data_IF_946119717815
#
_entry.id   IF_946119717815
#
_cell.length_a   1.000
_cell.length_b   1.000
_cell.length_c   1.000
_cell.angle_alpha   90.00
_cell.angle_beta   90.00
_cell.angle_gamma   90.00
#
_symmetry.space_group_name_H-M   'P 1'
#
loop_
_entity.id
_entity.type
_entity.pdbx_description
1 polymer ?
#
# COMPACT_ATOMS: atom_id res chain seq x y z
N UNK A 1 -14.02 33.69 24.32
CA UNK A 1 -12.78 33.38 23.88
C UNK A 1 -13.53 32.91 22.35
N UNK A 2 -13.49 33.48 21.26
CA UNK A 2 -13.88 32.32 20.24
C UNK A 2 -12.59 31.59 19.95
N UNK A 3 -13.02 30.15 20.16
CA UNK A 3 -12.13 28.97 20.01
C UNK A 3 -11.50 28.58 18.43
N UNK A 4 -9.89 28.70 18.30
CA UNK A 4 -9.67 28.89 17.40
C UNK A 4 -10.02 27.48 16.58
N UNK A 5 -10.84 27.43 15.73
CA UNK A 5 -11.11 26.11 15.00
C UNK A 5 -9.81 25.77 14.26
N UNK A 6 -9.49 24.74 14.63
CA UNK A 6 -7.72 24.26 14.31
C UNK A 6 -8.64 23.61 12.88
N UNK A 7 -7.47 24.17 12.13
CA UNK A 7 -8.13 24.23 10.63
C UNK A 7 -7.55 22.41 10.12
N UNK A 8 -8.56 21.85 9.79
CA UNK A 8 -8.17 20.15 9.33
C UNK A 8 -7.55 20.26 7.91
N UNK A 9 -6.74 19.25 7.63
CA UNK A 9 -6.36 18.96 6.49
C UNK A 9 -7.16 18.37 5.31
N UNK A 10 -8.07 19.15 4.37
CA UNK A 10 -8.45 18.90 3.53
C UNK A 10 -8.10 17.11 2.57
N UNK A 11 -8.80 16.38 2.47
CA UNK A 11 -8.40 15.46 1.95
C UNK A 11 -8.78 15.25 0.09
N UNK A 12 -9.71 16.04 -0.56
CA UNK A 12 -10.20 16.20 -1.43
C UNK A 12 -11.15 14.87 -1.70
N UNK A 13 -11.86 15.43 -2.98
CA UNK A 13 -12.82 14.12 -3.52
C UNK A 13 -12.37 13.44 -4.77
N UNK A 14 -12.49 12.23 -4.79
CA UNK A 14 -12.14 11.57 -6.14
C UNK A 14 -12.89 11.77 -7.54
N UNK A 15 -12.29 11.84 -8.51
CA UNK A 15 -12.60 12.46 -10.02
C UNK A 15 -12.19 11.47 -11.30
N UNK A 16 -12.91 11.19 -12.24
CA UNK A 16 -12.40 10.06 -13.34
C UNK A 16 -12.05 11.23 -14.14
N UNK A 17 -10.80 10.46 -14.38
CA UNK A 17 -10.11 11.61 -15.79
C UNK A 17 -10.62 11.27 -17.04
N UNK A 18 -11.50 11.88 -17.81
CA UNK A 18 -12.04 11.61 -19.04
C UNK A 18 -11.46 10.88 -20.06
N UNK A 19 -11.64 9.94 -21.05
CA UNK A 19 -10.50 9.16 -21.88
C UNK A 19 -9.22 8.26 -21.35
N UNK A 20 -9.49 8.38 -19.70
CA UNK A 20 -8.01 7.17 -19.24
C UNK A 20 -9.13 5.90 -19.01
N UNK A 21 -10.01 5.35 -18.58
CA UNK A 21 -10.23 4.62 -18.12
C UNK A 21 -10.80 3.17 -19.08
N UNK A 22 -10.31 2.34 -18.75
CA UNK A 22 -10.38 1.27 -19.69
C UNK A 22 -11.25 0.60 -19.25
N UNK A 23 -12.22 0.36 -18.06
CA UNK A 23 -13.23 -0.65 -17.82
C UNK A 23 -12.91 -1.29 -17.83
N UNK A 24 -12.03 -1.69 -16.52
CA UNK A 24 -11.26 -3.21 -16.26
C UNK A 24 -11.79 -4.25 -15.56
N UNK A 25 -13.10 -4.10 -15.33
CA UNK A 25 -14.51 -4.69 -14.57
C UNK A 25 -14.10 -4.21 -12.99
N UNK A 26 -14.50 -2.89 -12.88
CA UNK A 26 -15.28 -2.69 -11.69
C UNK A 26 -14.41 -2.44 -10.36
N UNK A 27 -12.80 -2.93 -10.39
CA UNK A 27 -12.29 -2.94 -9.44
C UNK A 27 -12.30 -1.52 -8.33
N UNK A 28 -12.32 -0.44 -8.85
CA UNK A 28 -12.76 0.78 -8.06
C UNK A 28 -14.10 1.16 -7.21
N UNK A 29 -14.75 0.44 -7.86
CA UNK A 29 -16.13 0.15 -7.10
C UNK A 29 -16.18 -1.20 -5.85
N UNK A 30 -15.30 -2.03 -5.83
CA UNK A 30 -15.35 -3.24 -4.51
C UNK A 30 -13.95 -2.67 -3.88
N UNK A 31 -13.26 -1.36 -4.03
CA UNK A 31 -12.35 -1.43 -3.24
C UNK A 31 -12.87 0.21 -2.45
N UNK A 32 -13.85 0.41 -2.70
CA UNK A 32 -14.48 1.97 -2.26
C UNK A 32 -15.30 1.08 -0.82
N UNK A 33 -14.52 1.75 0.30
CA UNK A 33 -15.42 1.39 1.86
C UNK A 33 -16.58 2.04 2.51
N UNK A 34 -17.09 2.86 0.87
CA UNK A 34 -18.21 3.73 1.04
C UNK A 34 -19.15 3.36 0.32
N UNK A 35 -19.37 2.75 -0.57
CA UNK A 35 -20.13 2.73 -1.82
C UNK A 35 -20.27 3.91 -2.87
N UNK A 36 -19.27 4.66 -2.43
CA UNK A 36 -19.01 5.89 -3.55
C UNK A 36 -18.93 5.77 -4.61
N UNK A 37 -19.07 4.81 -5.81
CA UNK A 37 -18.44 4.56 -6.60
C UNK A 37 -19.39 3.38 -7.26
N UNK A 38 -19.92 4.01 -8.52
CA UNK A 38 -21.18 3.56 -9.00
C UNK A 38 -20.77 3.61 -10.52
N UNK A 39 -20.74 1.99 -11.24
CA UNK A 39 -20.67 2.21 -12.69
C UNK A 39 -21.34 2.11 -13.55
N UNK A 40 -21.01 3.07 -14.56
CA UNK A 40 -21.91 3.63 -15.97
C UNK A 40 -22.58 2.47 -16.63
N UNK A 41 -23.09 2.16 -17.85
CA UNK A 41 -23.37 1.52 -19.30
C UNK A 41 -21.99 1.24 -19.82
N UNK A 42 -21.42 2.39 -19.98
CA UNK A 42 -20.03 1.84 -20.67
C UNK A 42 -19.06 1.24 -20.11
N UNK A 43 -19.19 1.16 -18.41
CA UNK A 43 -17.99 0.69 -17.79
C UNK A 43 -16.94 1.40 -17.04
N UNK A 44 -17.51 2.79 -17.03
CA UNK A 44 -16.70 3.78 -16.36
C UNK A 44 -17.17 4.08 -15.01
N UNK A 45 -16.76 4.93 -13.96
CA UNK A 45 -17.12 4.91 -12.75
C UNK A 45 -17.70 6.20 -12.67
N UNK A 46 -18.94 6.03 -12.09
CA UNK A 46 -19.47 7.40 -11.52
C UNK A 46 -19.16 7.97 -10.28
N UNK A 47 -18.36 8.94 -9.71
CA UNK A 47 -17.78 8.81 -8.09
C UNK A 47 -19.13 9.99 -7.50
N UNK A 48 -19.66 9.51 -6.52
CA UNK A 48 -20.62 10.47 -5.42
C UNK A 48 -19.57 10.94 -4.89
N UNK A 49 -19.61 12.80 -4.81
CA UNK A 49 -18.89 13.38 -3.82
C UNK A 49 -19.04 13.81 -2.50
N UNK A 50 -20.12 13.55 -2.54
CA UNK A 50 -20.90 13.37 -0.86
C UNK A 50 -20.56 12.35 -0.63
N UNK A 51 -20.43 10.65 -0.76
CA UNK A 51 -20.23 9.73 -0.22
C UNK A 51 -18.28 9.54 -0.05
N UNK A 52 -17.69 10.10 -0.92
CA UNK A 52 -16.83 9.94 -0.99
C UNK A 52 -15.44 10.51 0.50
N UNK A 53 -14.70 9.90 0.84
CA UNK A 53 -14.36 10.29 1.97
C UNK A 53 -12.88 10.54 2.14
N UNK A 54 -12.38 10.85 0.50
CA UNK A 54 -10.80 10.69 -0.35
C UNK A 54 -10.29 9.48 0.25
N UNK A 55 -10.37 8.56 0.51
CA UNK A 55 -9.55 7.44 1.14
C UNK A 55 -8.41 7.01 0.47
N UNK A 56 -8.50 7.23 -1.25
CA UNK A 56 -7.54 7.03 -2.22
C UNK A 56 -7.59 5.51 -2.91
N UNK A 57 -8.03 4.69 -1.87
CA UNK A 57 -8.28 3.22 -2.31
C UNK A 57 -8.53 3.24 -4.16
N UNK A 58 -9.64 3.36 -4.62
CA UNK A 58 -9.73 3.73 -5.78
C UNK A 58 -8.78 3.84 -6.95
N UNK A 59 -7.92 5.17 -6.24
CA UNK A 59 -6.35 5.54 -7.05
C UNK A 59 -5.41 4.40 -7.13
N UNK A 60 -5.31 3.81 -5.92
CA UNK A 60 -4.28 2.97 -5.72
C UNK A 60 -4.84 1.69 -6.49
N UNK A 61 -6.00 1.04 -6.75
CA UNK A 61 -6.38 0.27 -7.60
C UNK A 61 -6.53 0.00 -9.35
N UNK A 62 -6.15 1.54 -9.80
CA UNK A 62 -6.75 2.00 -10.96
C UNK A 62 -5.44 1.09 -11.86
N UNK A 63 -5.23 0.03 -12.87
CA UNK A 63 -4.02 -0.01 -13.25
C UNK A 63 -3.77 1.15 -14.22
N UNK A 64 -4.58 1.80 -15.04
CA UNK A 64 -3.94 2.72 -16.00
C UNK A 64 -4.22 4.45 -15.02
N UNK A 65 -4.44 4.47 -13.86
CA UNK A 65 -4.56 5.90 -12.74
C UNK A 65 -5.59 6.76 -13.54
N UNK A 66 -6.60 6.01 -13.94
CA UNK A 66 -7.88 6.97 -14.11
C UNK A 66 -8.45 8.02 -13.75
N UNK A 67 -8.08 7.58 -12.31
CA UNK A 67 -8.97 8.20 -11.05
C UNK A 67 -8.17 9.46 -10.42
N UNK A 68 -7.85 10.66 -10.36
CA UNK A 68 -7.29 11.47 -9.53
C UNK A 68 -8.29 12.09 -8.18
N UNK A 69 -7.50 12.93 -7.35
CA UNK A 69 -8.24 13.48 -6.07
C UNK A 69 -8.40 15.18 -6.36
N UNK A 70 -9.40 15.72 -7.10
CA UNK A 70 -9.78 16.92 -7.14
C UNK A 70 -9.75 17.13 -5.96
N UNK A 71 -9.54 19.02 -5.27
CA UNK A 71 -9.71 19.57 -4.21
C UNK A 71 -10.58 21.14 -4.85
N UNK A 72 -11.31 21.74 -4.38
CA UNK A 72 -11.89 22.56 -4.38
C UNK A 72 -10.66 23.99 -4.11
N UNK A 73 -11.01 24.76 -4.54
CA UNK A 73 -10.24 26.14 -4.61
C UNK A 73 -9.99 26.94 -3.42
N UNK A 74 -10.80 26.59 -2.04
CA UNK A 74 -10.59 26.65 -0.83
C UNK A 74 -10.06 25.62 0.02
N UNK A 75 -10.29 24.31 -0.61
CA UNK A 75 -9.07 23.22 0.04
C UNK A 75 -7.69 23.77 -0.39
N UNK A 76 -7.36 23.73 -1.45
CA UNK A 76 -5.94 24.37 -2.62
C UNK A 76 -5.57 25.42 -1.59
N UNK A 77 -6.22 26.78 -1.12
CA UNK A 77 -5.84 27.37 -0.71
C UNK A 77 -5.09 27.25 1.41
N UNK A 78 -6.31 26.22 1.99
CA UNK A 78 -6.10 25.58 3.08
C UNK A 78 -4.79 24.78 3.06
N UNK A 79 -4.77 24.38 2.17
CA UNK A 79 -3.57 23.28 1.22
C UNK A 79 -1.98 24.10 1.62
N UNK A 80 -2.45 25.16 0.68
CA UNK A 80 -0.92 26.13 0.50
C UNK A 80 -0.58 27.28 1.77
N UNK A 81 -1.74 27.20 2.29
CA UNK A 81 -1.36 28.01 3.85
C UNK A 81 -0.48 26.49 5.15
N UNK A 82 -0.94 25.59 4.83
CA UNK A 82 -0.93 24.72 6.25
C UNK A 82 0.99 24.10 5.23
N UNK A 83 1.29 24.19 3.57
CA UNK A 83 2.44 23.96 3.23
C UNK A 83 3.20 24.95 3.76
N UNK A 84 2.77 26.20 3.70
CA UNK A 84 3.53 27.29 4.17
C UNK A 84 4.09 27.28 5.66
N UNK A 85 3.04 26.58 6.20
CA UNK A 85 3.25 26.77 7.74
C UNK A 85 3.99 25.19 8.14
N UNK A 86 4.23 24.29 7.34
CA UNK A 86 5.10 23.07 7.70
C UNK A 86 6.20 23.54 6.50
N UNK A 87 7.53 23.18 7.31
CA UNK A 87 9.06 22.81 6.85
C UNK A 87 8.70 22.50 5.53
N UNK A 88 9.47 23.14 4.43
CA UNK A 88 9.31 22.44 3.26
C UNK A 88 10.70 21.64 3.32
N UNK A 89 10.86 20.58 2.92
CA UNK A 89 11.55 19.49 2.89
C UNK A 89 12.56 18.41 3.73
N UNK A 90 11.16 18.01 4.75
CA UNK A 90 11.70 16.86 5.78
C UNK A 90 11.14 16.04 5.18
N UNK A 91 12.25 15.41 4.15
CA UNK A 91 11.72 13.42 3.98
C UNK A 91 11.74 13.12 5.29
N UNK A 92 11.16 12.66 6.02
CA UNK A 92 11.41 12.57 7.66
C UNK A 92 12.74 11.91 7.40
N UNK A 93 13.54 12.25 8.02
CA UNK A 93 14.82 11.67 8.69
C UNK A 93 14.76 9.84 8.83
N UNK A 94 13.45 9.63 9.82
CA UNK A 94 12.45 8.47 9.63
C UNK A 94 13.14 7.32 9.06
N UNK A 95 12.48 8.00 7.62
CA UNK A 95 12.50 6.86 6.23
C UNK A 95 14.06 6.52 6.08
N UNK A 96 15.07 7.40 6.04
CA UNK A 96 16.73 7.02 5.51
C UNK A 96 17.07 6.30 7.02
N UNK A 97 16.32 6.78 8.11
CA UNK A 97 16.86 6.04 9.16
C UNK A 97 16.29 4.17 8.88
N UNK A 98 14.85 4.34 8.98
CA UNK A 98 14.35 3.02 8.77
C UNK A 98 15.14 2.32 7.74
N UNK A 99 15.20 2.37 6.44
CA UNK A 99 15.61 1.83 5.51
C UNK A 99 16.94 1.37 5.15
N UNK A 100 18.48 2.27 6.27
CA UNK A 100 19.19 1.40 6.74
C UNK A 100 19.04 0.35 8.10
N UNK A 101 18.41 1.21 8.87
CA UNK A 101 17.99 -0.27 10.32
C UNK A 101 17.50 -1.54 9.48
N UNK A 102 16.35 -1.26 8.67
CA UNK A 102 15.82 -2.73 8.15
C UNK A 102 16.71 -3.36 6.87
N UNK A 103 17.88 -2.64 5.84
CA UNK A 103 19.14 -3.79 5.59
C UNK A 103 20.14 -3.70 6.87
N UNK A 104 20.01 -3.37 7.78
CA UNK A 104 21.39 -3.95 8.42
C UNK A 104 20.45 -4.92 9.58
N UNK A 105 19.18 -4.89 9.86
CA UNK A 105 18.41 -5.76 10.25
C UNK A 105 18.25 -7.08 9.36
N UNK A 106 17.85 -7.04 7.99
CA UNK A 106 18.24 -8.49 6.75
C UNK A 106 19.32 -8.81 6.68
N UNK A 107 20.94 -8.21 7.31
CA UNK A 107 21.83 -8.71 6.86
C UNK A 107 22.02 -9.97 8.28
N UNK A 108 21.14 -9.71 9.90
CA UNK A 108 21.42 -10.61 10.38
C UNK A 108 20.83 -12.05 10.63
N UNK A 109 20.08 -11.93 9.42
CA UNK A 109 18.72 -13.01 9.43
C UNK A 109 20.09 -14.35 8.63
N UNK A 110 20.00 -15.66 9.19
CA UNK A 110 21.04 -16.59 8.85
C UNK A 110 20.43 -17.80 9.16
N UNK A 111 20.95 -18.87 8.58
CA UNK A 111 20.34 -20.19 9.38
C UNK A 111 19.72 -20.55 8.00
N UNK A 112 20.02 -22.53 8.05
CA UNK A 112 19.28 -23.24 6.73
C UNK A 112 17.95 -23.78 7.21
N UNK A 113 17.06 -23.29 6.22
CA UNK A 113 15.66 -24.35 6.96
C UNK A 113 15.04 -24.93 5.84
N UNK A 114 14.83 -26.22 6.19
CA UNK A 114 13.90 -27.77 5.49
C UNK A 114 12.93 -27.84 5.67
N UNK A 115 11.61 -27.66 4.73
CA UNK A 115 10.91 -27.86 4.59
C UNK A 115 10.67 -29.67 4.60
N UNK A 116 9.62 -30.20 5.96
CA UNK A 116 9.18 -31.45 5.30
C UNK A 116 7.99 -31.73 5.08
N UNK A 117 7.65 -32.17 3.97
CA UNK A 117 6.42 -32.15 3.47
C UNK A 117 5.65 -33.97 4.48
N UNK A 118 5.05 -33.84 5.04
CA UNK A 118 4.40 -34.91 5.59
C UNK A 118 2.45 -35.22 4.90
N UNK A 119 2.31 -36.44 4.72
CA UNK A 119 0.78 -37.29 4.76
C UNK A 119 0.63 -38.00 5.91
N UNK A 120 -0.66 -37.92 6.34
CA UNK A 120 -0.98 -38.83 7.64
C UNK A 120 -0.06 -39.49 8.49
N UNK A 121 0.78 -38.01 9.14
CA UNK A 121 1.91 -37.62 9.73
C UNK A 121 3.25 -38.57 9.60
N UNK A 122 3.51 -39.25 8.05
CA UNK A 122 4.65 -39.85 7.30
C UNK A 122 5.71 -38.72 6.55
N UNK A 123 6.95 -38.70 7.11
CA UNK A 123 7.49 -37.62 6.04
C UNK A 123 7.67 -38.03 4.86
N UNK A 124 7.49 -37.58 3.66
CA UNK A 124 8.11 -37.93 2.30
C UNK A 124 9.81 -38.41 2.56
N UNK A 125 9.58 -39.41 1.36
CA UNK A 125 11.15 -40.03 1.85
C UNK A 125 12.48 -38.87 1.31
N UNK A 126 12.14 -38.16 0.37
CA UNK A 126 12.81 -36.96 -0.36
C UNK A 126 13.22 -36.02 1.18
N UNK A 127 11.86 -35.51 2.13
CA UNK A 127 12.67 -34.72 3.04
C UNK A 127 13.71 -35.36 3.57
N UNK A 128 14.04 -36.73 4.02
CA UNK A 128 15.11 -37.01 4.28
C UNK A 128 16.34 -36.68 3.99
N UNK A 129 16.64 -36.87 3.01
CA UNK A 129 17.44 -36.26 1.69
C UNK A 129 17.99 -35.15 1.51
N UNK A 130 16.97 -34.11 1.74
CA UNK A 130 16.57 -32.46 1.80
C UNK A 130 17.59 -32.61 3.37
N UNK A 131 17.23 -32.95 4.24
CA UNK A 131 17.45 -32.65 5.76
C UNK A 131 18.79 -33.06 5.88
N UNK A 132 19.55 -34.06 4.72
CA UNK A 132 21.09 -33.88 4.78
C UNK A 132 21.68 -32.98 4.30
N UNK A 133 21.24 -33.03 3.12
CA UNK A 133 21.84 -31.58 2.17
C UNK A 133 21.99 -30.17 2.55
N UNK A 134 20.93 -29.93 3.94
CA UNK A 134 20.39 -29.03 4.09
C UNK A 134 21.74 -28.86 5.82
N UNK A 135 22.15 -29.96 6.22
CA UNK A 135 22.89 -30.17 7.29
C UNK A 135 24.41 -29.66 6.31
N UNK A 136 24.38 -30.42 5.49
CA UNK A 136 26.10 -29.75 4.79
C UNK A 136 25.82 -28.56 4.41
N UNK A 137 24.55 -28.04 4.08
CA UNK A 137 24.72 -26.77 3.80
C UNK A 137 24.84 -25.61 4.84
N UNK A 138 24.03 -26.01 5.80
CA UNK A 138 24.35 -25.27 7.24
C UNK A 138 25.71 -25.24 7.97
N UNK A 139 26.65 -26.68 7.72
CA UNK A 139 27.47 -26.66 8.68
C UNK A 139 28.77 -25.51 7.39
N UNK A 140 28.48 -25.64 6.04
CA UNK A 140 29.20 -25.07 4.96
C UNK A 140 29.02 -23.36 5.11
N UNK A 141 28.03 -23.06 6.04
CA UNK A 141 27.94 -21.98 6.09
C UNK A 141 28.19 -21.55 7.36
N UNK A 142 28.77 -22.11 8.26
CA UNK A 142 28.69 -21.99 9.36
C UNK A 142 27.51 -21.49 10.80
N UNK A 143 26.31 -22.29 10.31
CA UNK A 143 24.94 -21.80 10.87
C UNK A 143 23.93 -22.61 11.31
N UNK A 144 22.89 -22.86 11.96
CA UNK A 144 22.12 -23.42 12.60
C UNK A 144 21.39 -24.10 11.18
N UNK A 145 20.89 -25.03 11.57
CA UNK A 145 19.66 -26.04 10.51
C UNK A 145 18.66 -26.08 11.55
#
# INVERSE_FOLDING_TARGET
>A
MPEEKKVKKPRGVAQLIPGKCIACGARCQTSCPKDAVEMNDKGEPIIDTQKCIGCRKCVKVCPPEAIEMYFTPEELKILAELEARGKPGEKPEVEEEEEADVAAKLKLYQGVWVFVEQTEGQPAVVSWELLGVGGDLARARGVEL
#
